data_IF_612991512623
#
_entry.id   IF_612991512623
#
_cell.length_a   1.000
_cell.length_b   1.000
_cell.length_c   1.000
_cell.angle_alpha   90.00
_cell.angle_beta   90.00
_cell.angle_gamma   90.00
#
_symmetry.space_group_name_H-M   'P 1'
#
loop_
_entity.id
_entity.type
_entity.pdbx_description
1 polymer ?
#
# COMPACT_ATOMS: atom_id res chain seq x y z
N UNK A 1 -20.27 -36.90 -12.68
CA UNK A 1 -19.95 -37.07 -11.66
C UNK A 1 -18.51 -36.15 -11.86
N UNK A 2 -18.50 -34.99 -11.98
CA UNK A 2 -17.04 -34.00 -12.07
C UNK A 2 -16.57 -33.74 -10.66
N UNK A 3 -14.94 -33.46 -10.20
CA UNK A 3 -14.55 -33.62 -8.69
C UNK A 3 -14.66 -32.00 -8.49
N UNK A 4 -14.90 -31.10 -7.77
CA UNK A 4 -14.95 -29.73 -7.15
C UNK A 4 -13.38 -30.27 -6.87
N UNK A 5 -12.15 -29.59 -7.07
CA UNK A 5 -11.36 -28.74 -6.36
C UNK A 5 -11.43 -27.64 -5.44
N UNK A 6 -11.39 -27.98 -4.41
CA UNK A 6 -11.04 -27.06 -2.68
C UNK A 6 -10.08 -26.08 -3.72
N UNK A 7 -10.02 -25.09 -3.30
CA UNK A 7 -8.83 -24.27 -3.17
C UNK A 7 -8.88 -23.26 -1.46
N UNK A 8 -7.73 -23.62 -0.80
CA UNK A 8 -7.81 -23.03 0.79
C UNK A 8 -7.76 -21.58 0.38
N UNK A 9 -8.12 -20.80 0.69
CA UNK A 9 -7.93 -18.66 0.81
C UNK A 9 -9.02 -18.40 1.72
N UNK A 10 -8.61 -18.77 3.06
CA UNK A 10 -9.20 -18.22 4.18
C UNK A 10 -7.88 -17.55 4.84
N UNK A 11 -8.10 -16.33 4.10
CA UNK A 11 -7.09 -15.34 5.36
C UNK A 11 -7.69 -15.62 6.30
N UNK A 12 -7.35 -16.15 7.63
CA UNK A 12 -7.93 -15.88 8.58
C UNK A 12 -6.70 -14.60 9.62
N UNK A 13 -7.61 -13.95 10.41
CA UNK A 13 -7.25 -12.89 10.81
C UNK A 13 -6.36 -13.54 12.30
N UNK A 14 -4.94 -13.58 12.04
CA UNK A 14 -4.33 -13.86 13.66
C UNK A 14 -5.02 -13.50 15.24
N UNK A 15 -5.26 -14.29 15.55
CA UNK A 15 -6.28 -14.31 17.13
C UNK A 15 -4.85 -13.74 17.97
N UNK A 16 -5.22 -12.24 18.24
CA UNK A 16 -4.36 -11.74 19.33
C UNK A 16 -4.05 -12.70 20.21
N UNK A 17 -3.45 -13.37 21.11
CA UNK A 17 -2.96 -14.06 22.30
C UNK A 17 -2.13 -13.09 23.11
N UNK A 18 -2.29 -12.63 24.07
CA UNK A 18 -1.41 -12.07 24.58
C UNK A 18 -0.71 -13.14 25.19
N UNK A 19 0.50 -12.92 25.19
CA UNK A 19 1.94 -13.86 26.12
C UNK A 19 2.79 -12.64 26.53
N UNK A 20 2.61 -12.21 27.94
CA UNK A 20 3.66 -11.63 28.80
C UNK A 20 5.26 -12.62 28.86
N UNK A 21 6.04 -12.08 27.56
CA UNK A 21 7.20 -12.30 27.82
C UNK A 21 7.91 -11.16 28.70
N UNK A 22 8.49 -12.07 29.85
CA UNK A 22 9.35 -11.29 30.52
C UNK A 22 10.49 -11.77 30.23
N UNK A 23 11.24 -10.47 29.31
CA UNK A 23 12.66 -10.99 29.50
C UNK A 23 13.58 -9.28 29.67
N UNK A 24 14.23 -10.03 30.78
CA UNK A 24 15.57 -8.82 31.59
C UNK A 24 16.52 -8.43 30.92
N UNK A 25 16.71 -6.48 30.21
CA UNK A 25 17.87 -6.21 30.18
C UNK A 25 18.24 -5.33 31.03
N UNK A 26 19.48 -6.42 31.40
CA UNK A 26 20.54 -6.27 32.25
C UNK A 26 21.75 -5.32 32.01
N UNK A 27 21.93 -4.02 32.01
CA UNK A 27 23.07 -3.15 31.73
C UNK A 27 23.95 -3.50 32.22
N UNK A 28 25.20 -3.90 31.98
CA UNK A 28 26.31 -3.95 33.16
C UNK A 28 26.64 -2.84 33.54
N UNK A 29 26.55 -2.30 34.81
CA UNK A 29 27.69 -0.93 35.57
C UNK A 29 29.04 -1.75 35.66
N UNK A 30 29.62 -0.44 34.69
CA UNK A 30 31.70 -0.83 34.94
C UNK A 30 31.67 0.27 36.51
N UNK A 31 32.89 -0.80 37.03
CA UNK A 31 32.94 -0.52 38.44
C UNK A 31 34.11 0.78 39.03
N UNK A 32 33.43 0.86 39.89
CA UNK A 32 34.29 1.89 41.07
C UNK A 32 35.72 1.62 41.13
N UNK A 33 36.17 2.52 40.84
CA UNK A 33 37.75 2.61 40.97
C UNK A 33 38.19 3.17 42.40
N UNK A 34 39.04 2.98 43.46
CA UNK A 34 39.02 3.70 44.94
C UNK A 34 40.23 4.52 44.75
N UNK A 35 40.22 5.46 45.70
CA UNK A 35 41.53 6.48 46.15
C UNK A 35 42.33 5.76 46.93
N UNK A 36 43.51 6.40 46.62
CA UNK A 36 44.43 6.42 48.54
C UNK A 36 45.08 7.71 48.56
N UNK A 37 44.98 8.39 49.58
CA UNK A 37 45.65 10.08 49.79
C UNK A 37 46.94 9.07 50.38
N UNK A 38 47.80 10.64 50.11
CA UNK A 38 48.87 10.59 50.96
C UNK A 38 49.79 11.88 50.51
N UNK A 39 50.06 12.83 51.74
CA UNK A 39 50.62 14.33 51.64
C UNK A 39 51.90 13.88 51.30
N UNK A 40 52.65 15.58 50.92
CA UNK A 40 53.72 16.10 50.38
C UNK A 40 53.55 17.49 49.50
N UNK A 41 53.93 18.64 50.08
CA UNK A 41 54.49 19.61 49.93
C UNK A 41 55.35 19.54 49.10
N UNK A 42 55.78 20.81 47.75
CA UNK A 42 56.32 21.09 47.19
C UNK A 42 55.77 22.03 46.06
N UNK A 43 56.79 23.23 46.42
CA UNK A 43 56.32 24.79 45.09
C UNK A 43 57.11 24.82 44.36
N UNK A 44 56.16 24.98 43.03
CA UNK A 44 56.28 24.93 41.91
C UNK A 44 55.66 26.21 40.74
N UNK A 45 55.11 27.21 40.80
CA UNK A 45 54.58 28.21 40.09
C UNK A 45 55.14 27.63 38.46
N UNK A 46 54.11 26.36 37.93
CA UNK A 46 54.69 26.21 36.59
C UNK A 46 53.05 26.95 36.17
N UNK A 47 53.47 28.28 35.62
CA UNK A 47 52.13 28.83 34.97
C UNK A 47 51.46 28.02 33.61
N UNK A 48 50.34 27.31 34.26
CA UNK A 48 48.46 26.75 33.44
C UNK A 48 48.40 28.22 32.79
N UNK A 49 49.23 28.24 31.38
CA UNK A 49 48.56 29.23 30.52
C UNK A 49 46.89 29.28 30.18
N UNK A 50 46.33 30.04 30.37
CA UNK A 50 45.18 29.97 29.96
C UNK A 50 44.51 28.65 28.29
N UNK A 51 44.32 27.77 28.63
CA UNK A 51 44.15 26.87 27.91
C UNK A 51 43.40 27.98 26.77
N UNK A 52 43.99 28.39 25.59
CA UNK A 52 43.70 29.19 24.80
C UNK A 52 42.10 28.35 24.48
N UNK A 53 40.69 28.81 24.50
CA UNK A 53 40.10 28.29 23.88
C UNK A 53 40.41 28.09 22.63
N UNK A 54 41.18 27.01 22.00
CA UNK A 54 41.96 27.24 20.37
C UNK A 54 40.77 27.39 19.94
N UNK A 55 40.33 27.98 18.83
CA UNK A 55 39.70 29.05 18.48
C UNK A 55 38.79 27.64 17.06
N UNK A 56 38.17 26.63 17.45
CA UNK A 56 38.10 25.31 16.46
C UNK A 56 38.14 25.94 14.86
N UNK A 57 38.64 24.94 14.17
CA UNK A 57 38.48 24.87 12.87
C UNK A 57 37.11 25.43 12.36
N UNK A 58 36.68 26.32 11.45
CA UNK A 58 35.32 27.20 11.00
C UNK A 58 35.04 25.97 10.60
N UNK A 59 35.60 25.22 9.71
CA UNK A 59 34.90 23.90 8.80
C UNK A 59 34.66 23.15 10.38
N UNK A 60 35.15 22.56 11.41
CA UNK A 60 35.00 21.71 12.58
C UNK A 60 33.70 21.94 13.09
N UNK A 61 33.83 23.21 13.32
CA UNK A 61 32.50 23.74 13.63
C UNK A 61 31.10 23.47 12.93
N UNK A 62 31.59 23.92 12.25
CA UNK A 62 30.36 23.93 10.77
C UNK A 62 29.52 22.23 11.11
N UNK A 63 30.80 21.63 11.08
CA UNK A 63 30.15 19.94 10.73
C UNK A 63 29.55 19.21 12.54
N UNK A 64 29.98 19.87 13.39
CA UNK A 64 29.77 20.09 14.71
C UNK A 64 28.47 20.43 14.80
N UNK A 65 28.06 21.71 14.50
CA UNK A 65 26.46 22.15 14.41
C UNK A 65 26.10 21.50 13.59
N UNK A 66 26.27 20.48 12.14
CA UNK A 66 25.35 19.62 11.84
C UNK A 66 25.05 18.30 12.37
N UNK A 67 26.01 17.70 12.94
CA UNK A 67 25.80 16.35 14.04
C UNK A 67 24.93 17.16 14.93
N UNK A 68 24.81 18.20 16.02
CA UNK A 68 24.50 18.57 16.98
C UNK A 68 22.89 18.56 16.44
N UNK A 69 22.50 19.45 15.15
CA UNK A 69 21.39 19.21 14.65
C UNK A 69 20.61 17.72 14.15
N UNK A 70 21.16 17.09 13.64
CA UNK A 70 21.01 15.66 13.45
C UNK A 70 20.63 14.86 14.46
N UNK A 71 21.29 15.29 15.45
CA UNK A 71 20.90 14.31 16.39
C UNK A 71 19.84 14.49 17.44
N UNK A 72 19.30 16.13 17.69
CA UNK A 72 18.17 16.87 17.88
C UNK A 72 16.99 16.79 16.87
N UNK A 73 17.45 16.31 15.89
CA UNK A 73 16.34 15.69 15.15
C UNK A 73 15.99 14.32 15.25
N UNK A 74 17.18 13.37 15.57
CA UNK A 74 16.86 12.25 15.67
C UNK A 74 16.20 12.04 17.28
N UNK A 75 16.58 12.47 18.46
CA UNK A 75 15.76 12.86 19.47
C UNK A 75 14.46 13.18 19.41
N UNK A 76 13.84 14.27 18.61
CA UNK A 76 13.19 14.61 18.32
C UNK A 76 11.90 13.66 17.46
N UNK A 77 12.38 12.57 16.33
CA UNK A 77 11.67 11.88 15.70
C UNK A 77 11.39 10.54 16.17
N UNK A 78 12.11 10.34 17.17
CA UNK A 78 12.22 9.35 18.32
C UNK A 78 11.31 9.07 19.20
N UNK A 79 10.85 10.15 20.10
CA UNK A 79 10.03 10.92 20.66
C UNK A 79 8.57 11.32 20.10
N UNK A 80 8.73 11.02 18.62
CA UNK A 80 7.57 11.02 18.46
C UNK A 80 7.01 10.04 17.77
N UNK A 81 7.81 9.17 17.39
CA UNK A 81 7.92 7.64 17.21
C UNK A 81 7.09 6.58 18.65
N UNK A 82 7.50 7.06 19.71
CA UNK A 82 7.20 7.18 21.05
C UNK A 82 5.68 7.23 21.20
N UNK A 83 5.28 8.64 21.29
CA UNK A 83 4.01 8.94 21.50
C UNK A 83 3.64 8.29 20.48
N UNK A 84 3.56 8.48 19.18
CA UNK A 84 2.66 7.63 17.87
C UNK A 84 2.55 6.52 18.40
N UNK A 85 3.12 5.41 18.64
CA UNK A 85 2.91 3.88 19.30
C UNK A 85 2.42 3.76 20.84
N UNK A 86 2.70 4.80 21.40
CA UNK A 86 1.51 4.52 22.97
C UNK A 86 0.50 4.69 22.26
N UNK A 87 0.21 5.82 21.67
CA UNK A 87 -1.12 6.30 21.22
C UNK A 87 -2.17 5.30 20.39
N UNK A 88 -0.94 4.79 19.57
CA UNK A 88 -1.87 3.55 18.77
C UNK A 88 -2.03 2.73 19.66
N UNK A 89 -0.79 2.08 20.24
CA UNK A 89 -1.88 0.83 21.58
C UNK A 89 -2.73 1.51 22.76
N UNK A 90 -2.77 2.40 22.78
CA UNK A 90 -4.49 3.20 23.72
C UNK A 90 -5.10 2.66 23.02
N UNK A 91 -5.55 3.63 21.43
CA UNK A 91 -6.70 3.77 20.65
C UNK A 91 -6.87 1.90 20.56
N UNK A 92 -6.00 1.27 20.23
CA UNK A 92 -6.41 -0.15 19.49
C UNK A 92 -6.48 -1.24 21.02
N UNK A 93 -6.00 -0.82 22.10
CA UNK A 93 -6.76 -1.31 23.72
C UNK A 93 -8.24 -0.84 23.85
N UNK A 94 -8.63 0.45 23.52
CA UNK A 94 -9.66 1.40 23.86
C UNK A 94 -10.91 0.51 22.92
N UNK A 95 -10.87 0.58 21.89
CA UNK A 95 -10.99 0.29 20.26
C UNK A 95 -11.64 -1.66 20.38
N UNK A 96 -10.86 -2.17 20.75
CA UNK A 96 -11.08 -3.85 21.38
C UNK A 96 -11.77 -3.88 22.32
N UNK A 97 -12.21 -3.43 23.31
CA UNK A 97 -12.83 -3.04 24.76
C UNK A 97 -13.98 -2.55 24.72
N UNK A 98 -14.10 -1.63 23.83
CA UNK A 98 -15.39 -1.17 22.72
C UNK A 98 -16.28 -2.20 22.37
N UNK A 99 -15.29 -2.70 21.40
CA UNK A 99 -15.89 -3.80 20.56
C UNK A 99 -16.47 -5.28 20.86
N UNK A 100 -15.50 -5.46 22.21
CA UNK A 100 -15.76 -7.05 23.04
C UNK A 100 -17.42 -6.80 23.76
N UNK A 101 -17.61 -5.36 24.33
CA UNK A 101 -18.56 -4.94 25.41
C UNK A 101 -19.76 -4.83 24.08
N UNK A 102 -19.63 -4.54 22.83
CA UNK A 102 -20.83 -4.27 21.96
C UNK A 102 -20.81 -5.60 21.03
N UNK A 103 -19.96 -6.78 21.01
CA UNK A 103 -20.04 -7.86 20.95
C UNK A 103 -20.47 -8.96 21.60
N UNK A 104 -20.32 -8.99 23.11
CA UNK A 104 -21.20 -9.76 24.20
C UNK A 104 -22.56 -9.09 24.58
N UNK A 105 -22.94 -8.02 24.04
CA UNK A 105 -24.73 -7.37 23.89
C UNK A 105 -25.46 -7.84 22.43
N UNK A 106 -24.78 -8.27 21.34
CA UNK A 106 -25.81 -8.48 20.23
C UNK A 106 -25.45 -9.35 20.00
N UNK A 107 -24.53 -10.26 20.42
CA UNK A 107 -24.42 -11.89 20.39
C UNK A 107 -24.85 -12.52 18.97
N UNK A 108 -25.68 -13.45 18.78
CA UNK A 108 -26.43 -14.16 17.58
C UNK A 108 -26.80 -13.06 16.72
N UNK A 109 -26.83 -11.75 16.91
CA UNK A 109 -27.76 -11.08 16.05
C UNK A 109 -26.46 -10.89 14.99
N UNK A 110 -25.62 -10.79 15.64
CA UNK A 110 -23.77 -10.58 14.48
C UNK A 110 -23.80 -11.48 13.87
N UNK A 111 -24.05 -13.02 14.21
CA UNK A 111 -23.29 -14.18 13.41
C UNK A 111 -24.80 -14.51 12.01
N UNK A 112 -25.98 -13.77 12.88
CA UNK A 112 -27.13 -13.61 11.77
C UNK A 112 -26.80 -12.62 10.53
N UNK A 113 -26.41 -11.78 10.77
CA UNK A 113 -26.02 -10.79 9.90
C UNK A 113 -24.64 -10.80 8.79
N UNK A 114 -23.65 -11.27 9.76
CA UNK A 114 -21.99 -11.82 8.95
C UNK A 114 -22.65 -12.50 7.68
N UNK A 115 -23.15 -13.10 6.78
CA UNK A 115 -23.28 -13.46 5.92
C UNK A 115 -23.48 -12.08 4.28
N UNK A 116 -24.59 -11.44 5.34
CA UNK A 116 -25.48 -10.38 4.08
C UNK A 116 -24.01 -9.46 4.25
N UNK A 117 -23.42 -9.07 5.18
CA UNK A 117 -22.16 -7.74 5.18
C UNK A 117 -20.89 -8.34 4.15
N UNK A 118 -20.67 -9.75 4.43
CA UNK A 118 -19.62 -9.94 4.13
C UNK A 118 -20.47 -10.66 2.14
N UNK A 119 -21.67 -10.71 1.62
CA UNK A 119 -21.95 -10.91 0.41
C UNK A 119 -21.43 -9.44 -0.10
N UNK A 120 -22.13 -8.52 0.66
CA UNK A 120 -21.91 -7.05 0.33
C UNK A 120 -20.80 -6.54 -0.09
N UNK A 121 -19.39 -6.79 0.56
CA UNK A 121 -18.06 -6.68 0.84
C UNK A 121 -17.76 -6.86 -0.78
N UNK A 122 -18.15 -8.18 -1.11
CA UNK A 122 -17.65 -9.63 -2.19
C UNK A 122 -18.39 -8.49 -3.77
N UNK A 123 -19.34 -7.91 -3.11
CA UNK A 123 -20.38 -7.55 -4.96
C UNK A 123 -19.83 -6.11 -4.98
N UNK A 124 -19.53 -5.04 -3.43
CA UNK A 124 -18.44 -4.11 -3.81
C UNK A 124 -16.85 -4.46 -4.53
N UNK A 125 -16.64 -5.18 -4.18
CA UNK A 125 -15.48 -5.49 -5.00
C UNK A 125 -15.25 -6.11 -6.26
N UNK A 126 -16.42 -7.34 -6.74
CA UNK A 126 -16.88 -7.07 -7.90
C UNK A 126 -17.13 -5.87 -9.10
N UNK A 127 -18.00 -5.44 -8.41
CA UNK A 127 -18.70 -3.95 -9.40
C UNK A 127 -17.24 -3.01 -9.40
N UNK A 128 -16.28 -2.80 -8.54
CA UNK A 128 -14.64 -2.09 -8.69
C UNK A 128 -13.71 -2.82 -9.65
N UNK A 129 -14.29 -4.00 -9.69
CA UNK A 129 -13.51 -4.84 -10.98
C UNK A 129 -13.88 -4.74 -12.26
N UNK A 130 -15.45 -4.73 -12.52
CA UNK A 130 -16.05 -4.68 -13.82
C UNK A 130 -16.02 -3.24 -14.08
N UNK A 131 -16.00 -2.29 -13.06
CA UNK A 131 -15.58 -0.72 -13.45
C UNK A 131 -14.12 -0.79 -14.13
N UNK A 132 -13.05 -1.09 -13.68
CA UNK A 132 -11.52 -1.46 -14.17
C UNK A 132 -11.26 -2.25 -15.28
N UNK A 133 -12.54 -3.33 -15.48
CA UNK A 133 -12.26 -3.68 -16.90
C UNK A 133 -13.02 -2.82 -17.67
N UNK A 134 -14.19 -2.70 -17.68
CA UNK A 134 -14.91 -1.20 -18.33
C UNK A 134 -14.02 0.09 -18.90
N UNK A 135 -13.18 0.12 -18.06
CA UNK A 135 -12.29 1.03 -18.53
C UNK A 135 -11.02 0.72 -18.99
N UNK A 136 -10.59 -0.61 -18.99
CA UNK A 136 -9.87 -1.15 -20.47
C UNK A 136 -10.05 -1.80 -21.53
N UNK A 137 -11.85 -2.21 -21.50
CA UNK A 137 -11.79 -2.12 -22.55
C UNK A 137 -12.36 -0.92 -23.60
N UNK A 138 -12.90 0.15 -22.87
CA UNK A 138 -13.14 1.69 -23.42
C UNK A 138 -11.79 2.22 -24.28
N UNK A 139 -10.82 1.65 -23.13
CA UNK A 139 -8.77 2.50 -23.79
C UNK A 139 -9.13 1.76 -24.64
N UNK A 140 -9.33 0.91 -24.75
CA UNK A 140 -8.87 -0.50 -26.06
C UNK A 140 -10.10 -0.22 -27.11
N UNK A 141 -11.07 0.08 -27.07
CA UNK A 141 -12.05 0.79 -28.48
C UNK A 141 -11.15 1.78 -28.70
N UNK A 142 -10.85 2.99 -27.89
CA UNK A 142 -10.21 4.22 -28.33
C UNK A 142 -9.30 4.28 -29.17
N UNK A 143 -8.20 2.86 -28.67
CA UNK A 143 -6.89 2.92 -29.26
C UNK A 143 -7.40 2.31 -31.18
N UNK A 144 -8.11 1.08 -30.65
CA UNK A 144 -8.56 0.65 -32.28
C UNK A 144 -8.96 1.39 -33.16
N UNK A 145 -9.63 2.34 -32.77
CA UNK A 145 -10.54 3.25 -33.53
C UNK A 145 -9.86 4.34 -34.20
N UNK A 146 -8.48 4.69 -33.58
CA UNK A 146 -7.81 5.78 -33.56
C UNK A 146 -6.72 4.74 -34.79
N UNK A 147 -6.39 3.16 -34.26
CA UNK A 147 -5.81 2.78 -35.42
C UNK A 147 -6.53 2.60 -36.62
N UNK A 148 -7.85 2.69 -36.57
CA UNK A 148 -8.60 2.54 -38.31
C UNK A 148 -8.16 3.92 -38.83
N UNK A 149 -8.25 5.00 -38.31
CA UNK A 149 -8.06 6.51 -38.64
C UNK A 149 -6.70 6.40 -39.04
N UNK A 150 -5.64 6.13 -38.63
CA UNK A 150 -4.30 5.78 -39.01
C UNK A 150 -4.25 5.28 -40.75
N UNK A 151 -5.08 4.01 -40.56
CA UNK A 151 -5.33 3.13 -41.75
C UNK A 151 -6.08 3.83 -42.98
N UNK A 152 -6.83 4.90 -42.72
CA UNK A 152 -7.68 5.35 -43.76
C UNK A 152 -6.80 6.65 -44.00
N UNK A 153 -6.25 7.63 -43.28
CA UNK A 153 -5.16 8.27 -44.23
C UNK A 153 -4.28 8.19 -44.45
N UNK A 154 -3.13 7.01 -44.27
CA UNK A 154 -2.30 6.06 -45.15
C UNK A 154 -2.62 5.21 -46.66
N UNK A 155 -4.15 5.22 -46.45
CA UNK A 155 -4.45 4.56 -47.99
C UNK A 155 -4.85 6.08 -48.72
N UNK A 156 -5.52 7.34 -48.53
CA UNK A 156 -5.52 8.32 -48.92
C UNK A 156 -3.79 8.41 -49.50
N UNK A 157 -2.81 8.84 -48.85
CA UNK A 157 -1.90 9.14 -48.57
C UNK A 157 -0.74 8.17 -49.69
N UNK A 158 -1.24 6.71 -49.99
CA UNK A 158 -0.96 5.99 -50.77
C UNK A 158 -1.62 6.29 -52.32
N UNK A 159 -2.94 6.48 -52.23
CA UNK A 159 -3.98 6.32 -53.34
C UNK A 159 -3.56 7.99 -54.72
N UNK A 160 -2.78 8.98 -53.39
CA UNK A 160 -2.36 9.93 -54.17
C UNK A 160 -1.40 9.96 -55.23
N UNK A 161 -1.89 10.57 -56.71
CA UNK A 161 -1.02 10.04 -57.87
C UNK A 161 0.71 10.22 -57.74
N UNK A 162 0.58 11.21 -56.64
CA UNK A 162 2.76 11.22 -56.43
C UNK A 162 3.08 10.16 -55.62
N UNK A 163 2.27 9.39 -54.75
CA UNK A 163 2.59 8.71 -53.59
C UNK A 163 2.64 7.23 -54.14
N UNK A 164 2.14 6.84 -55.20
CA UNK A 164 1.46 5.79 -55.37
C UNK A 164 2.92 4.42 -55.68
N UNK A 165 3.73 4.68 -55.57
CA UNK A 165 5.15 4.00 -55.24
C UNK A 165 6.04 4.15 -54.84
N UNK A 166 5.28 4.84 -53.72
CA UNK A 166 6.67 5.94 -52.66
C UNK A 166 6.23 4.63 -51.30
N UNK A 167 7.86 3.71 -51.09
CA UNK A 167 7.79 2.97 -50.11
C UNK A 167 7.74 3.71 -48.53
N UNK A 168 7.47 4.61 -48.21
CA UNK A 168 7.40 5.27 -47.30
C UNK A 168 5.88 4.92 -46.97
N UNK A 169 4.87 5.76 -48.00
CA UNK A 169 3.57 5.05 -47.63
C UNK A 169 2.95 4.40 -47.43
N UNK A 170 3.71 2.94 -48.52
CA UNK A 170 3.85 1.43 -47.96
C UNK A 170 3.81 1.24 -47.27
N UNK A 171 4.70 1.12 -46.10
CA UNK A 171 5.60 1.14 -44.99
C UNK A 171 4.39 1.44 -43.94
N UNK A 172 4.23 3.19 -43.72
CA UNK A 172 2.84 3.51 -43.35
C UNK A 172 1.78 2.64 -42.98
N UNK A 173 1.25 2.57 -44.47
CA UNK A 173 -0.30 1.61 -44.77
C UNK A 173 0.02 0.32 -43.67
N UNK A 174 1.45 -0.41 -43.58
CA UNK A 174 1.50 -1.92 -43.70
C UNK A 174 1.18 -1.51 -41.76
N UNK A 175 2.04 -0.65 -41.28
CA UNK A 175 2.10 -0.19 -40.28
C UNK A 175 0.92 0.00 -39.26
N UNK A 176 0.04 0.81 -39.64
CA UNK A 176 -0.91 1.16 -39.56
C UNK A 176 -2.16 -0.25 -39.63
N UNK A 177 -1.83 -1.04 -40.65
CA UNK A 177 -2.90 -2.34 -40.50
C UNK A 177 -2.36 -3.47 -39.45
N UNK A 178 -0.92 -3.57 -39.37
CA UNK A 178 -0.95 -4.15 -38.28
C UNK A 178 -1.33 -3.91 -37.06
N UNK A 179 -1.18 -2.14 -36.78
CA UNK A 179 -1.70 -1.95 -35.26
C UNK A 179 -3.15 -2.05 -35.27
N UNK A 180 -4.29 -1.91 -36.17
CA UNK A 180 -5.31 -2.43 -36.38
C UNK A 180 -5.49 -4.13 -35.95
N UNK A 181 -5.08 -4.44 -36.01
CA UNK A 181 -5.29 -6.14 -35.95
C UNK A 181 -4.94 -6.23 -34.72
N UNK A 182 -3.65 -5.74 -33.69
CA UNK A 182 -3.32 -6.06 -32.05
C UNK A 182 -3.96 -5.29 -31.94
N UNK A 183 -4.61 -3.54 -31.85
CA UNK A 183 -5.76 -3.07 -31.36
C UNK A 183 -7.26 -3.69 -31.56
N UNK A 184 -7.61 -4.70 -32.11
CA UNK A 184 -8.54 -5.46 -32.52
C UNK A 184 -8.21 -6.50 -31.51
N UNK A 185 -7.31 -7.13 -31.77
CA UNK A 185 -6.89 -8.21 -30.63
C UNK A 185 -7.68 -7.84 -29.13
N UNK A 186 -6.89 -6.69 -28.93
CA UNK A 186 -7.08 -6.20 -27.44
C UNK A 186 -8.33 -6.02 -27.39
N UNK A 187 -9.07 -5.05 -27.93
CA UNK A 187 -10.16 -4.73 -28.03
C UNK A 187 -11.25 -5.86 -27.50
N UNK A 188 -11.07 -7.33 -28.15
CA UNK A 188 -12.03 -8.34 -28.09
C UNK A 188 -11.70 -8.96 -27.02
N UNK A 189 -10.43 -9.22 -26.60
CA UNK A 189 -9.74 -10.01 -24.89
C UNK A 189 -10.54 -9.05 -24.20
N UNK A 190 -10.42 -7.13 -23.99
CA UNK A 190 -10.94 -6.64 -23.28
C UNK A 190 -12.49 -6.61 -22.81
N UNK A 191 -13.22 -6.89 -24.57
CA UNK A 191 -14.95 -7.39 -24.22
C UNK A 191 -14.80 -8.49 -23.57
N UNK A 192 -14.61 -9.41 -23.73
CA UNK A 192 -15.06 -10.84 -23.49
C UNK A 192 -14.30 -10.87 -21.62
N UNK A 193 -13.64 -10.17 -21.23
CA UNK A 193 -13.23 -9.81 -19.50
C UNK A 193 -14.15 -8.81 -19.03
N UNK A 194 -14.10 -8.14 -19.73
CA UNK A 194 -15.23 -7.13 -18.90
C UNK A 194 -17.04 -7.59 -18.95
N UNK A 195 -17.28 -8.56 -20.01
CA UNK A 195 -18.06 -9.46 -19.95
C UNK A 195 -18.62 -10.80 -18.74
N UNK A 196 -17.56 -11.25 -18.68
CA UNK A 196 -17.15 -11.91 -17.50
C UNK A 196 -17.14 -11.73 -16.06
N UNK A 197 -16.49 -10.11 -15.64
CA UNK A 197 -16.88 -9.49 -14.94
C UNK A 197 -18.41 -9.18 -13.92
N UNK A 198 -18.83 -8.61 -15.20
CA UNK A 198 -20.10 -7.77 -15.36
C UNK A 198 -21.10 -9.19 -14.71
N UNK A 199 -20.71 -10.43 -15.20
CA UNK A 199 -22.33 -11.70 -14.63
C UNK A 199 -21.54 -12.34 -13.43
N UNK A 200 -20.22 -11.93 -13.08
CA UNK A 200 -19.74 -12.04 -11.70
C UNK A 200 -20.37 -11.28 -10.76
N UNK A 201 -20.14 -9.98 -10.96
CA UNK A 201 -20.73 -8.42 -10.19
C UNK A 201 -22.46 -9.00 -10.28
N UNK A 202 -23.47 -9.27 -11.54
CA UNK A 202 -24.20 -9.53 -11.07
C UNK A 202 -25.03 -10.63 -10.44
N UNK A 203 -24.29 -11.51 -10.53
CA UNK A 203 -24.24 -12.98 -9.42
C UNK A 203 -24.13 -12.54 -8.14
N UNK A 204 -22.88 -11.71 -8.10
CA UNK A 204 -22.64 -10.99 -6.23
C UNK A 204 -24.15 -10.40 -6.22
N UNK A 205 -24.33 -9.37 -6.59
CA UNK A 205 -25.43 -8.43 -6.19
C UNK A 205 -26.83 -9.55 -5.93
N UNK A 206 -27.12 -10.28 -6.79
CA UNK A 206 -28.17 -11.16 -6.92
C UNK A 206 -28.12 -12.05 -5.93
N UNK A 207 -26.34 -12.36 -4.83
CA UNK A 207 -26.55 -12.57 -3.91
C UNK A 207 -27.08 -11.94 -2.63
N UNK A 208 -26.79 -10.87 -2.48
CA UNK A 208 -26.78 -9.73 -1.56
C UNK A 208 -28.31 -9.60 -1.40
N UNK A 209 -28.84 -9.31 -2.92
CA UNK A 209 -30.45 -9.06 -2.72
C UNK A 209 -31.14 -10.77 -1.95
N UNK A 210 -31.08 -11.52 -1.75
CA UNK A 210 -31.24 -13.12 -1.57
C UNK A 210 -30.83 -12.82 0.02
N UNK A 211 -30.01 -12.61 0.46
CA UNK A 211 -29.53 -12.38 1.86
C UNK A 211 -30.40 -11.47 2.57
N UNK A 212 -30.58 -10.39 1.70
CA UNK A 212 -31.14 -8.79 2.82
C UNK A 212 -32.27 -9.23 2.51
N UNK A 213 -33.18 -10.10 1.79
CA UNK A 213 -34.72 -10.62 2.45
C UNK A 213 -34.66 -11.63 3.31
N UNK A 214 -33.62 -12.19 3.25
CA UNK A 214 -33.34 -13.45 4.50
C UNK A 214 -33.11 -12.59 5.49
N UNK A 215 -32.27 -11.55 5.94
CA UNK A 215 -32.15 -10.97 6.71
C UNK A 215 -33.21 -10.28 7.58
N UNK A 216 -34.02 -9.64 6.78
CA UNK A 216 -35.53 -8.87 6.99
C UNK A 216 -36.53 -9.83 7.32
N UNK A 217 -36.51 -10.52 6.60
CA UNK A 217 -37.61 -12.13 7.38
C UNK A 217 -37.28 -12.45 8.78
N UNK A 218 -35.82 -12.84 8.89
CA UNK A 218 -35.51 -13.07 10.26
C UNK A 218 -36.14 -12.14 11.72
N UNK A 219 -36.19 -11.03 11.50
CA UNK A 219 -36.69 -9.41 12.11
C UNK A 219 -38.16 -9.62 12.69
N UNK A 220 -39.07 -10.23 11.91
CA UNK A 220 -40.43 -10.27 11.84
C UNK A 220 -40.56 -11.90 12.42
#
# INVERSE_FOLDING_TARGET
>A
MAEFRQVPGGRETPQGELRPDVVEDEVPRSPVAEEPGGDGSNNSEAKLSPREEEELDPRIQEELEHLNQASEEINQVELQLDEARTTYRRILQESARKLNMQGSHLGSCIEKARPYYEARRLAKEAQQETQKAALRYERAVSMHNAAREMVFVAEQGVMADKNRLDPTWQEMLNHATCKVNEAEEERLRGEREHQRVTRLCQQAEARVQALQVKALCLTF
#
